data_IF_734347814138
#
_entry.id   IF_734347814138
#
_cell.length_a   1.000
_cell.length_b   1.000
_cell.length_c   1.000
_cell.angle_alpha   90.00
_cell.angle_beta   90.00
_cell.angle_gamma   90.00
#
_symmetry.space_group_name_H-M   'P 1'
#
loop_
_entity.id
_entity.type
_entity.pdbx_description
1 polymer ?
#
# COMPACT_ATOMS: atom_id res chain seq x y z
N UNK A 1 3.79 6.24 -22.02
CA UNK A 1 2.46 6.11 -21.95
C UNK A 1 1.87 7.87 -21.20
N UNK A 2 1.50 8.60 -21.44
CA UNK A 2 1.06 9.73 -21.03
C UNK A 2 -0.45 9.81 -20.50
N UNK A 3 -0.04 9.41 -18.79
CA UNK A 3 -0.57 9.00 -17.83
C UNK A 3 -1.68 10.07 -17.21
N UNK A 4 -2.46 10.87 -17.74
CA UNK A 4 -3.22 11.90 -17.06
C UNK A 4 -3.92 11.87 -16.15
N UNK A 5 -3.84 12.48 -14.94
CA UNK A 5 -4.39 12.23 -13.71
C UNK A 5 -5.24 13.09 -13.25
N UNK A 6 -6.01 12.98 -12.62
CA UNK A 6 -7.16 13.49 -11.58
C UNK A 6 -6.77 14.07 -10.41
N UNK A 7 -7.04 15.30 -9.66
CA UNK A 7 -6.83 15.37 -8.09
C UNK A 7 -7.70 15.87 -7.40
N UNK A 8 -7.98 14.79 -6.40
CA UNK A 8 -8.91 15.05 -5.43
C UNK A 8 -8.21 15.20 -3.46
N UNK A 9 -8.55 16.18 -2.90
CA UNK A 9 -8.06 16.80 -2.00
C UNK A 9 -6.51 16.61 -1.93
N UNK A 10 -5.43 15.43 -1.27
CA UNK A 10 -4.08 15.47 -1.25
C UNK A 10 -3.67 13.84 -2.06
N UNK A 11 -4.69 13.88 -2.62
CA UNK A 11 -4.50 12.41 -3.62
C UNK A 11 -4.52 12.74 -5.27
N UNK A 12 -3.23 11.89 -6.14
CA UNK A 12 -3.26 11.78 -7.38
C UNK A 12 -3.77 10.43 -7.88
N UNK A 13 -4.79 10.51 -8.72
CA UNK A 13 -5.50 9.46 -9.18
C UNK A 13 -5.42 9.48 -10.74
N UNK A 14 -4.86 8.23 -11.24
CA UNK A 14 -5.23 8.05 -12.73
C UNK A 14 -6.52 8.29 -12.98
N UNK A 15 -6.47 9.14 -14.56
CA UNK A 15 -8.24 9.68 -14.76
C UNK A 15 -8.86 8.90 -14.96
N UNK A 16 -8.41 7.08 -15.64
CA UNK A 16 -9.71 6.11 -16.31
C UNK A 16 -10.07 5.89 -14.62
N UNK A 17 -9.32 5.56 -13.87
CA UNK A 17 -9.48 4.74 -12.76
C UNK A 17 -10.74 6.22 -12.26
N UNK A 18 -10.51 7.40 -11.94
CA UNK A 18 -10.88 8.19 -11.75
C UNK A 18 -12.43 8.43 -11.97
N UNK A 19 -12.63 8.05 -13.44
CA UNK A 19 -14.07 8.46 -14.15
C UNK A 19 -14.71 7.15 -14.66
N UNK A 20 -13.73 5.93 -14.72
CA UNK A 20 -14.61 4.78 -14.06
C UNK A 20 -15.02 4.77 -13.10
N UNK A 21 -14.56 4.84 -11.60
CA UNK A 21 -15.26 4.94 -10.47
C UNK A 21 -16.48 5.73 -10.38
N UNK A 22 -16.62 7.23 -10.89
CA UNK A 22 -17.94 8.07 -10.59
C UNK A 22 -18.90 7.82 -11.89
N UNK A 23 -18.70 7.25 -12.96
CA UNK A 23 -19.74 6.99 -14.07
C UNK A 23 -20.01 5.77 -14.39
N UNK A 24 -19.12 4.51 -13.57
CA UNK A 24 -19.38 3.07 -13.99
C UNK A 24 -20.07 2.19 -12.20
N UNK A 25 -19.24 2.71 -11.43
CA UNK A 25 -19.43 2.28 -10.25
C UNK A 25 -19.87 2.76 -8.98
N UNK A 26 -19.86 4.28 -9.05
CA UNK A 26 -21.01 5.08 -8.05
C UNK A 26 -22.05 5.83 -8.81
N UNK A 27 -22.32 5.72 -10.05
CA UNK A 27 -23.78 5.77 -10.83
C UNK A 27 -24.74 5.00 -10.45
N UNK A 28 -24.72 3.82 -9.80
CA UNK A 28 -25.90 2.89 -9.52
C UNK A 28 -25.64 2.60 -7.99
N UNK A 29 -24.74 3.04 -7.00
CA UNK A 29 -24.73 3.62 -5.50
C UNK A 29 -25.43 4.37 -5.02
N UNK A 30 -25.63 3.91 -4.00
CA UNK A 30 -26.30 5.56 -2.67
C UNK A 30 -25.68 6.47 -2.25
N UNK A 31 -23.72 5.90 -2.84
CA UNK A 31 -22.53 6.81 -2.22
C UNK A 31 -22.45 7.42 -3.01
N UNK A 32 -22.29 9.18 -2.31
CA UNK A 32 -21.81 10.49 -3.29
C UNK A 32 -20.34 10.06 -3.63
N UNK A 33 -20.04 10.56 -4.94
CA UNK A 33 -18.61 10.86 -5.12
C UNK A 33 -17.79 11.77 -4.41
N UNK A 34 -17.90 12.66 -3.30
CA UNK A 34 -16.91 13.65 -2.78
C UNK A 34 -16.94 12.63 -0.93
N UNK A 35 -17.76 11.69 -1.03
CA UNK A 35 -17.91 11.17 0.22
C UNK A 35 -17.27 9.82 -0.02
N UNK A 36 -17.15 9.76 -1.14
CA UNK A 36 -16.29 8.30 -1.26
C UNK A 36 -15.05 8.89 -1.41
N UNK A 37 -14.47 9.53 -1.96
CA UNK A 37 -12.83 10.18 -2.47
C UNK A 37 -12.56 10.60 -1.08
N UNK A 38 -12.99 11.43 -0.45
CA UNK A 38 -13.05 12.00 1.24
C UNK A 38 -12.31 10.73 1.74
N UNK A 39 -13.23 9.64 2.00
CA UNK A 39 -13.37 8.30 2.92
C UNK A 39 -12.29 8.00 2.49
N UNK A 40 -12.00 7.47 0.95
CA UNK A 40 -10.90 6.90 0.41
C UNK A 40 -9.67 7.80 0.88
N UNK A 41 -8.92 8.80 0.55
CA UNK A 41 -8.40 9.55 0.96
C UNK A 41 -8.05 9.61 2.80
N UNK A 42 -8.66 9.29 3.38
CA UNK A 42 -8.70 9.43 4.84
C UNK A 42 -7.91 8.10 5.57
N UNK A 43 -8.56 6.85 4.33
CA UNK A 43 -8.47 5.83 4.45
C UNK A 43 -6.76 5.76 4.55
N UNK A 44 -6.06 5.98 3.27
CA UNK A 44 -4.75 6.22 2.81
C UNK A 44 -3.81 6.87 3.90
N UNK A 45 -4.14 8.15 4.29
CA UNK A 45 -3.60 9.00 5.82
C UNK A 45 -3.53 7.93 6.72
N UNK A 46 -4.63 7.32 7.27
CA UNK A 46 -4.71 6.60 8.20
C UNK A 46 -3.79 5.35 8.04
N UNK A 47 -3.60 4.53 7.37
CA UNK A 47 -3.06 3.32 6.66
C UNK A 47 -1.78 3.09 6.15
N UNK A 48 -1.75 3.74 5.36
CA UNK A 48 -0.08 4.11 4.44
C UNK A 48 1.40 3.89 5.61
N UNK A 49 1.11 5.07 6.47
CA UNK A 49 2.26 5.28 7.56
C UNK A 49 2.01 3.84 8.09
N UNK A 50 1.39 3.31 8.73
CA UNK A 50 0.85 1.81 9.05
C UNK A 50 1.76 0.69 8.48
N UNK A 51 1.17 0.72 7.28
CA UNK A 51 1.72 -0.66 6.00
C UNK A 51 3.77 -0.52 5.76
N UNK A 52 3.82 1.14 5.58
CA UNK A 52 5.22 1.61 5.59
C UNK A 52 5.71 0.69 6.80
N UNK A 53 5.20 1.17 8.22
CA UNK A 53 5.91 0.90 8.87
C UNK A 53 6.19 -1.26 9.26
N UNK A 54 5.21 -1.69 8.97
CA UNK A 54 5.18 -3.19 8.76
C UNK A 54 6.23 -3.52 7.65
N UNK A 55 6.09 -2.94 6.45
CA UNK A 55 7.27 -3.47 5.24
C UNK A 55 8.67 -3.10 6.51
N UNK A 56 9.20 -2.44 7.08
CA UNK A 56 10.43 -1.95 7.20
C UNK A 56 10.47 -2.95 8.71
N UNK A 57 9.26 -3.72 9.27
CA UNK A 57 9.77 -4.87 10.21
C UNK A 57 9.86 -6.07 9.29
N UNK A 58 9.35 -6.50 7.76
CA UNK A 58 9.58 -7.35 7.23
C UNK A 58 11.16 -7.51 6.83
N UNK A 59 11.24 -6.09 6.97
CA UNK A 59 12.71 -6.11 6.09
C UNK A 59 14.18 -6.35 6.90
N UNK A 60 14.04 -5.48 8.38
CA UNK A 60 14.57 -5.54 9.43
C UNK A 60 14.67 -7.07 9.67
N UNK A 61 13.92 -8.08 9.91
CA UNK A 61 13.66 -9.49 9.79
C UNK A 61 14.51 -10.29 8.88
N UNK A 62 13.99 -9.73 8.04
CA UNK A 62 15.15 -10.33 7.05
C UNK A 62 16.70 -10.24 6.68
N UNK A 63 16.83 -8.93 6.97
CA UNK A 63 18.08 -9.09 6.92
C UNK A 63 18.57 -9.50 8.34
N UNK A 64 18.11 -9.54 9.42
CA UNK A 64 18.47 -10.34 10.89
C UNK A 64 19.14 -12.31 10.43
N UNK A 65 17.80 -12.25 9.66
CA UNK A 65 18.04 -13.62 9.19
C UNK A 65 19.09 -14.04 8.30
N UNK A 66 19.37 -12.93 7.01
CA UNK A 66 20.38 -12.68 5.99
C UNK A 66 21.62 -13.15 6.80
N UNK A 67 21.92 -12.50 8.19
CA UNK A 67 23.25 -11.79 9.08
C UNK A 67 23.69 -12.87 9.72
N UNK A 68 22.30 -14.00 10.17
CA UNK A 68 23.09 -15.07 10.65
C UNK A 68 23.14 -16.10 10.12
N UNK A 69 22.54 -16.24 8.78
CA UNK A 69 23.19 -17.17 7.76
C UNK A 69 24.55 -17.01 7.36
N UNK A 70 24.66 -15.85 6.84
CA UNK A 70 26.04 -15.40 6.62
C UNK A 70 27.20 -15.46 7.76
N UNK A 71 26.97 -15.21 8.44
CA UNK A 71 27.56 -15.52 10.16
C UNK A 71 27.85 -16.85 10.14
N UNK A 72 26.77 -18.06 9.40
CA UNK A 72 26.86 -19.56 10.40
C UNK A 72 27.04 -20.23 8.96
N UNK A 73 27.57 -19.52 7.92
CA UNK A 73 28.13 -20.14 6.51
C UNK A 73 29.05 -21.55 6.46
N UNK A 74 28.42 -22.62 6.37
CA UNK A 74 29.31 -23.79 6.31
C UNK A 74 29.11 -24.75 7.95
N UNK A 75 28.32 -23.80 8.77
CA UNK A 75 27.77 -24.86 9.80
C UNK A 75 26.61 -25.68 9.50
N UNK A 76 26.26 -26.55 9.91
CA UNK A 76 24.77 -27.74 9.62
C UNK A 76 23.85 -26.62 10.23
N UNK A 77 22.89 -26.48 9.53
CA UNK A 77 22.01 -26.05 10.32
C UNK A 77 21.14 -26.29 11.32
N UNK A 78 21.12 -25.60 12.69
CA UNK A 78 20.86 -26.16 14.22
C UNK A 78 19.22 -25.83 14.57
N UNK A 79 18.36 -26.52 14.40
CA UNK A 79 17.04 -26.94 14.31
C UNK A 79 16.19 -26.21 15.79
N UNK A 80 17.03 -26.64 16.90
CA UNK A 80 16.67 -26.93 18.67
C UNK A 80 17.19 -25.47 19.18
N UNK A 81 17.90 -24.34 18.63
CA UNK A 81 18.36 -22.94 19.39
C UNK A 81 16.86 -22.02 19.53
#
# INVERSE_FOLDING_TARGET
>A
MDVSKATHGSIEIDRALYEFVNNAVLANSTVNQEHFWNGFENVLQNFTPKIEHLLRIRDDYQSQIDEWHLAHKGTPHDQES
#
